data_IF_579815824382
#
_entry.id   IF_579815824382
#
_cell.length_a   1.000
_cell.length_b   1.000
_cell.length_c   1.000
_cell.angle_alpha   90.00
_cell.angle_beta   90.00
_cell.angle_gamma   90.00
#
_symmetry.space_group_name_H-M   'P 1'
#
loop_
_entity.id
_entity.type
_entity.pdbx_description
1 polymer ?
#
# COMPACT_ATOMS: atom_id res chain seq x y z
N UNK A 1 50.20 4.71 10.19
CA UNK A 1 49.08 4.06 11.35
C UNK A 1 47.48 5.12 10.83
N UNK A 2 47.49 5.86 10.06
CA UNK A 2 46.68 6.50 9.47
C UNK A 2 45.65 5.93 8.17
N UNK A 3 46.48 4.85 7.73
CA UNK A 3 45.78 4.64 5.96
C UNK A 3 44.83 3.19 6.52
N UNK A 4 44.94 2.63 7.74
CA UNK A 4 43.89 1.21 8.30
C UNK A 4 42.18 1.85 8.95
N UNK A 5 42.24 3.50 9.14
CA UNK A 5 41.56 3.85 9.93
C UNK A 5 40.50 4.32 8.87
N UNK A 6 41.28 5.32 7.98
CA UNK A 6 40.39 5.58 6.46
C UNK A 6 39.28 5.00 5.81
N UNK A 7 40.09 3.39 5.75
CA UNK A 7 39.47 2.28 4.76
C UNK A 7 38.28 1.57 5.92
N UNK A 8 38.77 1.52 7.23
CA UNK A 8 37.45 1.14 8.02
C UNK A 8 36.39 2.19 8.03
N UNK A 9 36.50 3.64 8.09
CA UNK A 9 35.61 4.47 7.86
C UNK A 9 34.94 4.15 7.18
N UNK A 10 35.69 4.00 5.37
CA UNK A 10 34.86 4.21 4.52
C UNK A 10 33.93 2.46 4.33
N UNK A 11 33.88 1.72 5.05
CA UNK A 11 33.38 -0.01 4.87
C UNK A 11 32.38 0.30 6.01
N UNK A 12 32.68 1.11 7.01
CA UNK A 12 31.61 1.34 8.23
C UNK A 12 30.89 2.26 7.70
N UNK A 13 31.13 3.64 6.37
CA UNK A 13 29.79 4.07 6.01
C UNK A 13 29.48 3.36 5.08
N UNK A 14 29.74 2.57 4.36
CA UNK A 14 29.06 1.67 3.29
C UNK A 14 28.03 0.82 3.50
N UNK A 15 28.70 0.23 4.86
CA UNK A 15 27.44 -0.64 5.52
C UNK A 15 26.13 0.01 6.30
N UNK A 16 26.40 1.23 6.86
CA UNK A 16 25.71 2.10 7.16
C UNK A 16 24.46 2.79 6.08
N UNK A 17 24.99 2.74 4.51
CA UNK A 17 24.15 3.44 4.19
C UNK A 17 23.22 2.21 3.11
N UNK A 18 23.92 0.84 3.37
CA UNK A 18 23.30 -0.29 2.62
C UNK A 18 21.86 -0.67 3.94
N UNK A 19 22.48 -0.82 5.05
CA UNK A 19 21.43 -0.66 6.12
C UNK A 19 19.85 0.29 6.21
N UNK A 20 20.35 1.46 5.89
CA UNK A 20 19.31 2.90 5.75
C UNK A 20 18.72 2.88 4.29
N UNK A 21 18.91 2.20 3.15
CA UNK A 21 18.72 1.83 1.90
C UNK A 21 17.40 0.69 2.10
N UNK A 22 17.97 -0.16 2.78
CA UNK A 22 16.73 -1.81 3.30
C UNK A 22 15.68 -1.26 4.03
N UNK A 23 16.36 -0.43 5.01
CA UNK A 23 14.92 0.42 5.88
C UNK A 23 14.17 0.94 5.21
N UNK A 24 14.47 1.93 3.79
CA UNK A 24 13.28 2.95 3.60
C UNK A 24 12.59 1.91 2.34
N UNK A 25 13.54 0.92 1.59
CA UNK A 25 12.54 -0.29 1.14
C UNK A 25 11.69 -0.73 1.49
N UNK A 26 11.98 -1.67 2.49
CA UNK A 26 10.84 -1.87 3.80
C UNK A 26 9.78 -1.41 4.25
N UNK A 27 9.76 -0.11 4.60
CA UNK A 27 8.71 0.80 4.90
C UNK A 27 8.44 1.43 3.67
N UNK A 28 8.37 1.32 2.51
CA UNK A 28 7.80 1.78 1.31
C UNK A 28 6.88 0.31 0.84
N UNK A 29 7.57 -0.89 1.17
CA UNK A 29 7.00 -1.92 0.50
C UNK A 29 5.58 -2.10 1.25
N UNK A 30 5.94 -1.93 3.10
CA UNK A 30 5.13 -2.41 3.75
C UNK A 30 4.11 -1.14 3.78
N UNK A 31 4.15 -0.16 4.00
CA UNK A 31 3.19 1.22 3.88
C UNK A 31 2.65 1.88 2.52
N UNK A 32 3.69 1.19 1.34
CA UNK A 32 2.84 1.61 0.07
C UNK A 32 2.27 0.44 -0.38
N UNK A 33 2.05 -0.53 0.16
CA UNK A 33 0.79 -1.48 -0.14
C UNK A 33 -0.39 -1.41 0.35
N UNK A 34 -1.06 0.16 0.36
CA UNK A 34 -2.26 0.74 0.16
C UNK A 34 -3.49 -0.08 0.35
N UNK A 35 -3.58 -1.39 0.10
CA UNK A 35 -4.36 -2.90 0.40
C UNK A 35 -4.27 -3.09 2.13
N UNK A 36 -4.89 -2.54 2.26
CA UNK A 36 -5.39 -2.97 3.85
C UNK A 36 -5.77 -4.41 4.03
N UNK A 37 -4.89 -5.73 4.14
CA UNK A 37 -5.52 -6.83 4.42
C UNK A 37 -6.42 -6.77 5.51
N UNK A 38 -7.80 -6.35 5.43
CA UNK A 38 -8.44 -6.36 6.82
C UNK A 38 -9.10 -8.15 7.04
N UNK A 39 -8.39 -8.76 7.69
CA UNK A 39 -9.19 -9.91 8.31
C UNK A 39 -10.65 -10.52 8.09
N UNK A 40 -11.25 -11.02 7.59
CA UNK A 40 -12.44 -11.85 7.20
C UNK A 40 -13.30 -11.86 8.78
N UNK A 41 -14.54 -11.21 8.74
CA UNK A 41 -15.38 -12.21 9.53
C UNK A 41 -15.64 -13.39 9.71
N UNK A 42 -15.77 -14.08 10.39
CA UNK A 42 -16.20 -15.42 11.09
C UNK A 42 -17.76 -15.79 9.99
N UNK A 43 -18.38 -14.55 9.96
CA UNK A 43 -20.00 -14.61 8.82
C UNK A 43 -19.15 -14.45 7.46
N UNK A 44 -18.24 -13.99 7.05
CA UNK A 44 -17.96 -13.78 5.76
C UNK A 44 -16.77 -14.50 5.09
N UNK A 45 -17.32 -16.11 5.97
CA UNK A 45 -16.05 -17.37 5.78
C UNK A 45 -16.54 -17.56 3.91
N UNK A 46 -18.37 -17.82 4.01
CA UNK A 46 -18.44 -18.06 2.35
C UNK A 46 -18.69 -17.07 1.49
N UNK A 47 -18.22 -15.74 1.90
CA UNK A 47 -17.75 -14.57 0.80
C UNK A 47 -16.44 -15.04 -0.25
N UNK A 48 -16.61 -14.62 -1.30
CA UNK A 48 -15.73 -15.12 -1.87
C UNK A 48 -14.45 -14.29 -1.67
N UNK A 49 -13.25 -14.45 -1.73
CA UNK A 49 -11.91 -14.02 -1.68
C UNK A 49 -12.29 -11.74 -2.33
N UNK A 50 -11.81 -11.30 -0.95
CA UNK A 50 -12.11 -9.87 -1.23
C UNK A 50 -10.66 -9.09 -0.78
N UNK A 51 -10.70 -8.17 -1.00
CA UNK A 51 -9.31 -6.67 -0.52
C UNK A 51 -10.41 -5.46 -0.53
N UNK A 52 -10.10 -4.45 0.78
CA UNK A 52 -10.06 -3.31 0.50
C UNK A 52 -9.27 -2.59 0.36
N UNK A 53 -9.98 -1.47 -0.98
CA UNK A 53 -8.61 0.05 -1.55
C UNK A 53 -9.33 0.76 -1.32
N UNK A 54 -8.73 1.60 -1.29
CA UNK A 54 -8.74 2.93 -1.07
C UNK A 54 -9.40 3.96 -2.18
N UNK A 55 -10.78 4.38 -2.93
CA UNK A 55 -10.65 5.06 -3.78
C UNK A 55 -9.86 6.69 -3.84
N UNK A 56 -10.20 7.36 -4.67
CA UNK A 56 -10.50 8.98 -4.30
C UNK A 56 -10.84 9.68 -3.55
N UNK A 57 -10.03 10.70 -2.74
CA UNK A 57 -10.77 10.93 -1.37
C UNK A 57 -10.97 9.96 -0.57
N UNK A 58 -9.77 9.06 -0.18
CA UNK A 58 -10.05 7.96 0.70
C UNK A 58 -10.95 7.24 0.96
N UNK A 59 -11.65 6.95 0.31
CA UNK A 59 -13.40 6.22 0.73
C UNK A 59 -12.99 4.59 0.34
N UNK A 60 -13.27 3.85 1.39
CA UNK A 60 -12.93 2.39 1.37
C UNK A 60 -14.11 1.67 0.39
N UNK A 61 -13.57 1.05 -0.07
CA UNK A 61 -14.40 0.36 -0.69
C UNK A 61 -14.06 -1.57 -0.65
N UNK A 62 -14.48 -2.28 -1.01
CA UNK A 62 -14.30 -3.54 -1.03
C UNK A 62 -14.63 -4.17 -2.14
N UNK A 63 -13.88 -4.98 -3.05
CA UNK A 63 -13.64 -5.51 -4.20
C UNK A 63 -12.76 -6.76 -4.15
N UNK A 64 -13.07 -7.51 -5.61
CA UNK A 64 -12.73 -8.66 -5.41
C UNK A 64 -11.41 -8.92 -5.23
N UNK A 65 -10.55 -9.69 -5.16
CA UNK A 65 -8.78 -9.89 -5.05
C UNK A 65 -8.68 -10.11 -6.43
N UNK A 66 -9.31 -10.41 -7.31
CA UNK A 66 -8.57 -10.50 -8.51
C UNK A 66 -9.33 -9.44 -9.75
N UNK A 67 -10.08 -7.95 -9.29
CA UNK A 67 -10.60 -6.93 -10.06
C UNK A 67 -9.48 -5.67 -9.96
N UNK A 68 -9.68 -5.09 -10.93
CA UNK A 68 -8.74 -3.81 -11.32
C UNK A 68 -8.98 -3.00 -10.39
N UNK A 69 -8.21 -2.50 -9.25
CA UNK A 69 -8.63 -1.55 -8.06
C UNK A 69 -8.45 -0.60 -9.15
N UNK A 70 -8.38 0.34 -10.45
CA UNK A 70 -8.52 1.33 -11.07
C UNK A 70 -9.91 1.33 -11.69
N UNK A 71 -9.81 0.63 -12.45
CA UNK A 71 -11.23 0.59 -12.85
C UNK A 71 -12.45 0.31 -12.13
N UNK A 72 -12.21 -0.30 -10.78
CA UNK A 72 -13.62 -0.39 -9.78
C UNK A 72 -13.67 0.69 -8.76
N UNK A 73 -12.41 1.27 -8.61
CA UNK A 73 -12.56 3.12 -8.11
C UNK A 73 -13.35 4.17 -9.21
N UNK A 74 -13.24 3.43 -9.99
CA UNK A 74 -13.42 4.78 -11.03
C UNK A 74 -14.83 4.55 -11.45
N UNK A 75 -15.45 3.15 -11.54
CA UNK A 75 -16.44 3.24 -11.46
C UNK A 75 -17.72 3.24 -10.22
N UNK A 76 -17.00 3.33 -9.28
CA UNK A 76 -17.78 3.51 -8.42
C UNK A 76 -17.71 4.90 -7.29
N UNK A 77 -16.90 6.44 -8.49
CA UNK A 77 -16.69 7.36 -8.29
C UNK A 77 -17.91 7.88 -9.11
N UNK A 78 -17.91 7.13 -10.33
CA UNK A 78 -19.06 7.79 -11.43
C UNK A 78 -20.39 7.11 -10.85
N UNK A 79 -20.58 6.34 -10.26
CA UNK A 79 -21.83 5.75 -9.65
C UNK A 79 -22.60 6.65 -8.47
N UNK A 80 -20.98 7.21 -7.90
CA UNK A 80 -21.37 8.01 -6.41
C UNK A 80 -21.94 9.46 -6.86
N UNK A 81 -20.81 9.98 -7.96
CA UNK A 81 -21.54 11.48 -8.85
C UNK A 81 -22.88 11.26 -8.90
N UNK A 82 -22.92 10.69 -9.77
CA UNK A 82 -24.78 10.31 -9.97
C UNK A 82 -25.89 9.74 -9.38
N UNK A 83 -25.25 9.54 -8.09
CA UNK A 83 -26.45 9.39 -7.13
C UNK A 83 -26.47 10.53 -6.66
N UNK A 84 -25.71 11.69 -6.34
CA UNK A 84 -25.46 13.05 -5.91
C UNK A 84 -26.09 13.90 -6.47
N UNK A 85 -25.99 13.07 -7.87
CA UNK A 85 -26.82 14.57 -9.24
C UNK A 85 -28.08 14.02 -9.14
N UNK A 86 -28.59 13.29 -9.19
CA UNK A 86 -30.25 12.68 -8.96
C UNK A 86 -31.21 12.86 -7.96
N UNK A 87 -30.11 12.96 -6.65
CA UNK A 87 -30.91 14.02 -5.87
C UNK A 87 -30.67 15.51 -5.20
N UNK A 88 -30.08 16.04 -5.98
CA UNK A 88 -30.54 17.57 -5.85
C UNK A 88 -31.17 17.78 -7.23
#
# INVERSE_FOLDING_TARGET
MHSRQSSLNVRMAFIILLFSMLVAISDSFLFGNRNYIRFRRPEDVWEPPFRTILCDNNFPIRIQINADPEETCRNFMNQMEKAITYNQ
#
